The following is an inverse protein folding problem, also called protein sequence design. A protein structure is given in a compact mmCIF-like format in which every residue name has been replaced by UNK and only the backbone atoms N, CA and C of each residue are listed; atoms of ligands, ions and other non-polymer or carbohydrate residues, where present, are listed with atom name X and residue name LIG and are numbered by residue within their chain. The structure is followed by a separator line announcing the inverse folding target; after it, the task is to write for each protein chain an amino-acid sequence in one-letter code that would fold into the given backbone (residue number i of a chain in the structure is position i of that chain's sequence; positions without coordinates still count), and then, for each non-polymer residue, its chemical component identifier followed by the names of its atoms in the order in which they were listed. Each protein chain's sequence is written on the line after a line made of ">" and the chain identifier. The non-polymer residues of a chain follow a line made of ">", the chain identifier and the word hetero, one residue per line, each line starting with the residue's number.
data_IF_701399389601
#
_entry.id   IF_701399389601
#
_cell.length_a   1.000
_cell.length_b   1.000
_cell.length_c   1.000
_cell.angle_alpha   90.00
_cell.angle_beta   90.00
_cell.angle_gamma   90.00
#
_symmetry.space_group_name_H-M   'P 1'
#
loop_
_entity.id
_entity.type
_entity.pdbx_description
1 polymer ?
#
# COMPACT_ATOMS: atom_id res chain seq x y z
N UNK A 1 1.11 9.00 -21.08
CA UNK A 1 0.32 7.74 -21.76
C UNK A 1 0.41 6.67 -20.28
N UNK A 2 -0.83 6.21 -20.58
CA UNK A 2 -1.10 5.22 -19.32
C UNK A 2 -0.80 3.71 -19.43
N UNK A 3 0.11 3.52 -18.94
CA UNK A 3 0.68 1.92 -18.61
C UNK A 3 0.32 0.88 -17.78
N UNK A 4 -0.68 0.55 -18.40
CA UNK A 4 -1.56 -1.01 -18.14
C UNK A 4 -1.03 -2.14 -17.97
N UNK A 5 0.15 -2.51 -16.76
CA UNK A 5 0.37 -3.57 -16.41
C UNK A 5 0.50 -4.51 -15.39
N UNK A 6 -0.18 -5.70 -15.62
CA UNK A 6 -0.40 -6.78 -14.29
C UNK A 6 1.08 -6.76 -13.36
N UNK A 7 1.08 -7.48 -11.92
CA UNK A 7 2.07 -7.39 -10.97
C UNK A 7 2.98 -8.23 -11.68
N UNK A 8 4.27 -7.52 -11.23
CA UNK A 8 5.51 -8.40 -12.18
C UNK A 8 5.53 -8.63 -13.88
N UNK A 9 4.87 -7.30 -14.32
CA UNK A 9 4.76 -7.14 -15.84
C UNK A 9 5.98 -6.14 -15.87
N UNK A 10 6.87 -6.10 -15.49
CA UNK A 10 8.25 -5.52 -15.58
C UNK A 10 8.20 -3.88 -15.43
N UNK A 11 7.02 -3.30 -15.40
CA UNK A 11 6.49 -1.40 -15.26
C UNK A 11 8.11 -0.56 -15.07
N UNK A 12 8.11 -1.37 -13.85
CA UNK A 12 9.45 -0.52 -13.69
C UNK A 12 10.51 -0.48 -14.34
N UNK A 13 11.16 -1.71 -15.24
CA UNK A 13 11.92 -1.57 -16.24
C UNK A 13 11.53 -0.58 -17.34
N UNK A 14 10.44 -0.78 -17.74
CA UNK A 14 10.18 0.05 -18.66
C UNK A 14 10.37 1.88 -18.87
N UNK A 15 10.68 1.97 -17.03
CA UNK A 15 10.52 3.30 -16.83
C UNK A 15 11.65 3.26 -16.64
N UNK A 16 12.80 2.37 -16.12
CA UNK A 16 14.17 2.51 -16.30
C UNK A 16 14.62 2.97 -17.51
N UNK A 17 14.15 2.02 -18.61
CA UNK A 17 14.78 2.58 -19.83
C UNK A 17 14.33 3.64 -20.42
N UNK A 18 12.81 4.48 -19.91
CA UNK A 18 12.67 5.46 -20.39
C UNK A 18 13.48 6.29 -19.85
N UNK A 19 14.02 6.20 -18.76
CA UNK A 19 15.05 6.93 -18.22
C UNK A 19 16.24 7.25 -18.24
N UNK A 20 16.68 6.35 -19.01
CA UNK A 20 17.72 5.94 -19.59
C UNK A 20 18.35 6.44 -20.81
N UNK A 21 17.53 6.31 -21.51
CA UNK A 21 17.19 7.11 -22.88
C UNK A 21 17.06 8.36 -22.70
N UNK A 22 16.76 9.39 -21.84
CA UNK A 22 16.40 10.81 -21.38
C UNK A 22 17.80 11.57 -20.90
N UNK A 23 18.35 10.13 -19.97
CA UNK A 23 19.84 10.80 -19.31
C UNK A 23 21.01 10.59 -20.46
N UNK A 24 20.93 10.01 -21.44
CA UNK A 24 22.06 10.03 -22.74
C UNK A 24 22.10 11.64 -22.82
N UNK A 25 21.12 12.28 -23.24
CA UNK A 25 21.68 14.09 -22.96
C UNK A 25 22.22 14.37 -21.49
N UNK A 26 22.81 15.43 -21.88
CA UNK A 26 23.06 16.10 -20.49
C UNK A 26 22.00 17.23 -20.29
N UNK A 27 22.19 17.32 -19.07
CA UNK A 27 21.78 18.25 -18.17
C UNK A 27 20.31 18.23 -18.29
N UNK A 28 19.57 16.77 -18.42
CA UNK A 28 18.51 16.31 -18.10
C UNK A 28 17.82 15.80 -16.91
N UNK A 29 16.80 16.13 -16.17
CA UNK A 29 16.32 15.47 -15.03
C UNK A 29 14.60 14.60 -15.23
N UNK A 30 15.00 13.35 -14.48
CA UNK A 30 13.79 12.57 -14.54
C UNK A 30 13.05 12.54 -12.94
N UNK A 31 11.42 12.95 -13.04
CA UNK A 31 10.80 13.00 -11.80
C UNK A 31 9.71 11.15 -12.10
N UNK A 32 9.93 10.74 -10.55
CA UNK A 32 9.65 9.33 -10.41
C UNK A 32 8.31 9.81 -9.36
N UNK A 33 7.40 10.21 -8.66
CA UNK A 33 6.52 9.90 -8.30
C UNK A 33 6.04 8.26 -7.81
N UNK A 34 5.94 8.17 -6.41
CA UNK A 34 5.59 6.67 -6.00
C UNK A 34 4.75 6.83 -5.09
N UNK A 35 3.69 6.05 -4.50
CA UNK A 35 3.17 5.80 -2.82
C UNK A 35 4.05 5.84 -2.10
N UNK A 36 3.88 6.53 -1.29
CA UNK A 36 4.23 6.66 0.63
C UNK A 36 5.11 5.32 0.57
N UNK A 37 4.28 4.47 1.00
CA UNK A 37 4.52 3.02 0.46
C UNK A 37 5.47 1.95 0.06
N UNK A 38 5.47 2.49 -1.02
CA UNK A 38 6.11 2.05 -2.48
C UNK A 38 7.85 2.75 -2.14
N UNK A 39 7.94 3.83 -1.58
CA UNK A 39 9.41 4.57 -1.22
C UNK A 39 10.18 3.75 -0.34
N UNK A 40 10.72 2.32 -0.94
CA UNK A 40 11.30 1.31 -0.14
C UNK A 40 13.04 1.76 -0.05
N UNK A 41 14.00 1.12 0.57
CA UNK A 41 15.14 0.91 0.33
C UNK A 41 15.32 0.26 -0.96
N UNK A 42 14.83 -0.82 -0.99
CA UNK A 42 14.39 -1.58 -1.97
C UNK A 42 14.20 -0.96 -3.78
N UNK A 43 13.28 -0.61 -3.73
CA UNK A 43 12.89 0.66 -4.86
C UNK A 43 14.24 1.51 -4.85
N UNK A 44 14.78 2.80 -4.40
CA UNK A 44 15.95 3.39 -4.08
C UNK A 44 17.40 2.64 -4.72
N UNK A 45 17.65 1.07 -4.27
CA UNK A 45 18.56 0.18 -4.48
C UNK A 45 18.42 -0.02 -6.15
N UNK A 46 16.93 -0.38 -6.56
CA UNK A 46 17.01 -0.65 -8.09
C UNK A 46 17.43 0.37 -8.95
N UNK A 47 17.11 1.54 -9.14
CA UNK A 47 17.93 2.77 -9.43
C UNK A 47 19.23 2.79 -9.31
N UNK A 48 19.80 2.94 -8.22
CA UNK A 48 20.93 3.49 -8.01
C UNK A 48 22.27 2.38 -8.62
N UNK A 49 21.59 1.02 -8.63
CA UNK A 49 22.19 -0.50 -9.04
C UNK A 49 22.20 0.23 -10.86
N UNK A 50 20.95 0.28 -11.21
CA UNK A 50 20.77 0.89 -12.65
C UNK A 50 21.70 2.25 -13.10
N UNK A 51 21.47 2.87 -12.72
CA UNK A 51 22.36 4.39 -12.54
C UNK A 51 23.49 4.65 -11.87
N UNK A 52 24.43 4.08 -11.73
CA UNK A 52 25.78 4.58 -10.59
C UNK A 52 26.26 5.74 -10.93
N UNK A 53 26.16 6.04 -11.80
CA UNK A 53 27.45 7.24 -12.16
C UNK A 53 26.32 8.44 -11.99
N UNK A 54 24.91 8.20 -12.27
CA UNK A 54 23.84 9.60 -11.97
C UNK A 54 23.25 9.78 -10.66
N UNK A 55 23.27 10.99 -10.39
CA UNK A 55 23.21 11.43 -9.22
C UNK A 55 21.51 11.29 -8.53
N UNK A 56 20.89 10.48 -7.55
CA UNK A 56 19.84 10.17 -7.77
C UNK A 56 19.51 10.95 -6.01
N UNK A 57 18.44 11.22 -5.63
CA UNK A 57 17.91 12.01 -4.63
C UNK A 57 16.30 11.66 -3.97
N UNK A 58 15.98 10.98 -2.88
CA UNK A 58 14.62 11.04 -2.82
C UNK A 58 14.39 12.01 -1.89
N UNK A 59 12.68 12.36 -2.29
CA UNK A 59 12.26 13.19 -1.77
C UNK A 59 10.69 12.59 -0.97
N UNK A 60 10.48 12.53 0.40
CA UNK A 60 9.51 11.82 1.22
C UNK A 60 9.63 12.34 2.51
N UNK A 61 8.46 12.35 3.23
CA UNK A 61 7.91 12.56 4.78
C UNK A 61 9.25 12.14 5.86
N UNK A 62 9.91 10.90 5.99
CA UNK A 62 10.71 10.80 6.56
C UNK A 62 12.12 11.22 6.50
N UNK A 63 12.33 11.92 5.80
CA UNK A 63 13.68 12.93 6.22
C UNK A 63 13.82 13.09 6.86
N UNK A 64 14.98 14.05 7.59
CA UNK A 64 15.19 14.70 8.15
C UNK A 64 15.11 16.76 7.37
N UNK A 65 14.44 17.70 7.77
CA UNK A 65 14.62 18.95 7.36
C UNK A 65 16.22 19.49 6.63
N UNK A 66 17.02 18.88 7.07
CA UNK A 66 18.59 19.63 6.55
C UNK A 66 18.49 18.36 5.81
N UNK A 67 18.05 17.21 5.38
CA UNK A 67 18.17 15.69 4.23
C UNK A 67 17.33 16.57 2.94
N UNK A 68 16.01 16.66 3.38
CA UNK A 68 14.96 17.00 2.70
C UNK A 68 15.86 18.86 1.60
N UNK A 69 16.38 19.88 2.57
CA UNK A 69 17.26 20.65 2.11
C UNK A 69 18.00 20.19 1.16
N UNK A 70 18.78 19.34 1.56
CA UNK A 70 19.63 19.34 0.26
C UNK A 70 19.40 18.49 -0.54
N UNK A 71 18.58 17.53 -0.51
CA UNK A 71 18.20 16.87 -1.68
C UNK A 71 17.42 18.06 -2.38
N UNK A 72 16.49 18.68 -1.96
CA UNK A 72 15.80 19.77 -3.18
C UNK A 72 16.79 20.46 -3.48
N UNK A 73 17.86 21.48 -2.68
CA UNK A 73 18.73 21.90 -3.60
C UNK A 73 19.82 21.14 -4.94
N UNK A 74 20.00 20.37 -4.62
CA UNK A 74 20.69 19.22 -5.75
C UNK A 74 19.79 18.72 -7.03
N UNK A 75 17.92 18.98 -6.72
CA UNK A 75 17.45 18.58 -7.85
C UNK A 75 17.11 20.42 -8.04
N UNK A 76 17.03 21.27 -7.80
CA UNK A 76 16.77 22.88 -8.13
C UNK A 76 18.10 23.15 -9.10
N UNK A 77 19.38 22.40 -8.34
CA UNK A 77 20.66 23.07 -9.17
C UNK A 77 21.06 22.33 -10.47
N UNK A 78 19.83 20.89 -11.00
CA UNK A 78 20.20 19.95 -11.25
C UNK A 78 21.66 19.04 -11.52
N UNK A 79 22.21 19.18 -10.24
CA UNK A 79 23.02 17.78 -9.96
C UNK A 79 22.70 16.77 -9.52
N UNK A 80 21.26 16.82 -9.03
CA UNK A 80 20.36 15.62 -9.57
C UNK A 80 19.29 15.33 -10.98
N UNK A 81 20.12 14.30 -10.96
CA UNK A 81 19.09 14.04 -12.63
C UNK A 81 18.36 13.05 -12.49
N UNK A 82 18.11 12.40 -11.39
CA UNK A 82 16.40 11.13 -11.00
C UNK A 82 16.56 11.79 -9.62
N UNK A 83 15.11 12.21 -9.32
CA UNK A 83 14.48 12.50 -7.91
C UNK A 83 13.50 11.11 -8.18
N UNK A 84 13.10 11.00 -7.16
CA UNK A 84 12.45 9.73 -6.56
C UNK A 84 11.89 10.70 -5.62
N UNK A 85 10.56 10.44 -5.18
CA UNK A 85 9.42 10.82 -4.61
C UNK A 85 7.81 10.81 -4.21
N UNK A 86 7.89 11.34 -2.85
CA UNK A 86 6.18 11.02 -2.45
C UNK A 86 5.20 12.16 -3.01
N UNK A 87 4.49 12.47 -2.84
CA UNK A 87 3.08 13.15 -3.40
C UNK A 87 3.79 15.00 -3.76
N UNK A 88 4.90 15.12 -2.23
CA UNK A 88 4.80 16.36 -2.22
C UNK A 88 5.93 16.63 -3.66
N UNK A 89 7.19 15.37 -3.48
CA UNK A 89 8.15 16.17 -4.52
C UNK A 89 7.40 16.63 -6.13
N UNK A 90 5.92 16.42 -6.31
CA UNK A 90 5.29 17.29 -7.36
C UNK A 90 5.83 18.51 -7.52
N UNK A 91 6.31 18.98 -6.41
CA UNK A 91 6.98 20.90 -6.35
C UNK A 91 8.22 21.36 -6.40
N UNK A 92 8.74 19.98 -6.46
CA UNK A 92 10.31 20.48 -7.05
C UNK A 92 11.13 20.79 -8.05
N UNK A 93 11.65 22.24 -7.92
CA UNK A 93 12.31 22.78 -8.88
C UNK A 93 12.96 21.84 -9.75
N UNK A 94 13.01 21.52 -10.57
CA UNK A 94 14.16 20.87 -11.74
C UNK A 94 13.69 21.79 -12.85
N UNK A 95 14.53 22.62 -13.29
CA UNK A 95 15.25 23.37 -14.58
C UNK A 95 15.62 22.26 -15.78
N UNK A 96 15.65 21.20 -15.56
CA UNK A 96 15.80 20.26 -17.19
C UNK A 96 15.08 19.13 -16.55
N UNK A 97 13.93 18.73 -16.20
CA UNK A 97 13.21 18.05 -16.27
C UNK A 97 12.59 17.99 -17.73
N UNK A 98 12.33 16.22 -17.99
CA UNK A 98 12.21 16.15 -19.34
C UNK A 98 10.95 14.93 -18.94
N UNK A 99 10.97 14.19 -17.79
CA UNK A 99 9.94 13.27 -18.13
C UNK A 99 9.14 13.04 -16.72
N UNK A 100 8.03 12.94 -16.55
CA UNK A 100 7.44 12.65 -15.41
C UNK A 100 6.17 11.64 -15.24
N UNK A 101 7.27 10.68 -14.29
CA UNK A 101 6.47 9.10 -14.14
C UNK A 101 5.67 8.72 -12.81
N UNK A 102 3.97 8.37 -13.10
CA UNK A 102 3.94 8.40 -11.57
C UNK A 102 3.66 6.44 -11.30
N UNK A 103 4.10 6.11 -11.23
CA UNK A 103 3.83 4.61 -10.06
C UNK A 103 2.55 4.77 -9.61
N UNK A 104 1.99 3.50 -10.02
CA UNK A 104 0.64 3.09 -8.75
C UNK A 104 -0.24 4.59 -8.89
N UNK A 105 -0.51 4.80 -9.96
CA UNK A 105 -1.00 6.44 -10.06
C UNK A 105 -2.35 6.51 -9.77
N UNK A 106 -3.32 5.28 -9.10
CA UNK A 106 -4.89 4.91 -8.63
C UNK A 106 -4.37 5.11 -7.06
N UNK A 107 -3.06 5.20 -6.55
CA UNK A 107 -3.08 5.06 -5.03
C UNK A 107 -3.56 6.40 -4.56
N UNK A 108 -4.66 6.56 -3.53
CA UNK A 108 -5.50 7.46 -2.72
C UNK A 108 -4.09 8.30 -1.85
N UNK A 109 -2.99 7.98 -1.66
CA UNK A 109 -1.70 8.66 -0.81
C UNK A 109 -1.42 9.98 -2.30
N UNK A 110 -1.95 10.31 -3.43
CA UNK A 110 -1.67 11.04 -4.37
C UNK A 110 -2.40 12.30 -3.71
N UNK A 111 -3.86 12.40 -3.37
CA UNK A 111 -4.72 13.06 -2.93
C UNK A 111 -4.19 13.71 -1.28
N UNK A 112 -3.47 14.65 -1.32
CA UNK A 112 -3.56 15.78 -0.35
C UNK A 112 -5.02 15.97 0.44
N UNK A 113 -5.48 15.26 1.97
CA UNK A 113 -6.67 15.27 2.74
C UNK A 113 -6.63 16.77 3.27
N UNK A 114 -5.55 17.38 3.75
CA UNK A 114 -5.42 18.60 4.73
C UNK A 114 -4.80 19.80 4.15
N UNK A 115 -5.44 20.95 4.26
CA UNK A 115 -5.00 21.89 3.69
C UNK A 115 -5.37 22.38 2.34
N UNK A 116 -4.32 22.49 1.48
CA UNK A 116 -4.85 23.01 -0.20
C UNK A 116 -4.53 21.46 -0.44
N UNK A 117 -5.92 21.30 -1.35
CA UNK A 117 -6.56 19.62 -1.50
C UNK A 117 -5.91 19.31 -2.64
N UNK A 118 -5.05 19.22 -3.03
CA UNK A 118 -4.75 18.97 -4.85
C UNK A 118 -4.09 17.29 -4.72
N UNK A 119 -4.73 16.66 -5.98
CA UNK A 119 -3.95 15.79 -6.43
C UNK A 119 -2.81 15.50 -7.17
N UNK A 120 -1.55 14.42 -7.03
CA UNK A 120 -0.01 14.92 -7.32
C UNK A 120 -0.32 14.49 -8.71
N UNK A 121 -1.04 13.04 -9.10
CA UNK A 121 -1.28 12.88 -10.52
C UNK A 121 -2.03 14.20 -11.34
N UNK A 122 -2.79 14.82 -10.66
CA UNK A 122 -3.43 15.79 -11.93
C UNK A 122 -2.43 17.08 -12.20
N UNK A 123 -2.01 17.48 -10.82
CA UNK A 123 -0.47 18.57 -10.67
C UNK A 123 0.42 18.16 -12.03
N UNK A 124 0.78 16.84 -11.99
CA UNK A 124 1.41 16.66 -12.57
C UNK A 124 1.52 16.28 -13.78
N UNK A 125 0.20 15.94 -14.60
CA UNK A 125 -0.67 16.67 -15.73
C UNK A 125 -0.66 17.98 -16.79
N UNK A 126 -0.20 18.59 -15.42
CA UNK A 126 -0.60 20.04 -15.79
C UNK A 126 0.82 20.63 -15.91
N UNK A 127 1.73 20.25 -14.93
CA UNK A 127 3.59 19.87 -15.24
C UNK A 127 3.56 19.85 -16.30
N UNK A 128 3.51 18.65 -16.91
CA UNK A 128 4.12 18.06 -18.12
C UNK A 128 3.84 18.76 -19.15
N UNK A 129 2.30 19.11 -19.37
CA UNK A 129 1.78 19.82 -20.32
C UNK A 129 2.39 21.25 -20.36
N UNK A 130 2.64 21.79 -19.37
CA UNK A 130 3.12 23.60 -19.10
C UNK A 130 4.89 23.44 -19.37
N UNK A 131 5.42 22.16 -19.19
CA UNK A 131 6.94 22.09 -19.23
C UNK A 131 6.98 21.66 -21.13
N UNK A 132 6.22 21.06 -21.78
CA UNK A 132 5.89 20.32 -22.91
C UNK A 132 6.69 19.00 -22.89
N UNK A 133 6.63 17.87 -21.67
CA UNK A 133 7.55 16.52 -21.66
C UNK A 133 6.38 15.48 -21.26
N UNK A 134 6.57 14.70 -22.01
CA UNK A 134 6.04 13.38 -21.97
C UNK A 134 5.67 13.46 -19.86
N UNK A 135 4.30 12.63 -19.94
CA UNK A 135 4.41 11.87 -18.39
C UNK A 135 3.77 10.70 -18.72
N UNK A 136 4.11 10.15 -17.85
CA UNK A 136 3.51 8.11 -17.72
C UNK A 136 2.71 7.77 -16.66
N UNK A 137 1.40 7.55 -16.32
CA UNK A 137 1.00 6.83 -15.47
C UNK A 137 1.42 5.47 -15.63
N UNK A 138 1.81 4.79 -14.47
CA UNK A 138 1.66 3.26 -14.65
C UNK A 138 0.62 2.98 -13.29
N UNK A 139 0.34 1.60 -13.97
CA UNK A 139 -0.64 0.78 -12.92
C UNK A 139 -1.26 -0.58 -13.46
N UNK A 140 -0.79 -1.27 -12.06
CA UNK A 140 -2.24 -2.61 -12.53
C UNK A 140 -3.52 -2.07 -12.50
N UNK A 141 -4.06 -1.53 -11.56
CA UNK A 141 -5.63 -1.32 -11.47
C UNK A 141 -5.79 0.47 -11.63
N UNK A 142 -6.02 0.39 -13.10
CA UNK A 142 -6.39 2.18 -12.79
C UNK A 142 -7.48 2.44 -12.28
N UNK A 143 -7.20 4.21 -12.37
CA UNK A 143 -8.12 4.79 -11.71
C UNK A 143 -9.33 5.27 -12.67
N UNK A 144 -10.30 5.37 -12.15
CA UNK A 144 -11.63 5.22 -13.47
C UNK A 144 -11.21 6.32 -14.20
N UNK A 145 -10.89 7.54 -13.80
CA UNK A 145 -10.47 8.87 -14.36
C UNK A 145 -9.55 8.01 -15.65
N UNK A 146 -8.40 7.73 -15.16
CA UNK A 146 -7.56 7.27 -16.25
C UNK A 146 -7.51 6.15 -17.59
N UNK A 147 -8.08 5.03 -16.87
CA UNK A 147 -9.00 4.29 -17.57
C UNK A 147 -9.89 4.93 -18.46
N UNK A 148 -10.94 6.00 -18.04
CA UNK A 148 -11.93 6.39 -19.18
C UNK A 148 -11.08 7.39 -20.37
N UNK A 149 -9.97 8.13 -19.86
CA UNK A 149 -9.33 9.19 -19.96
C UNK A 149 -8.47 8.03 -21.38
N UNK A 150 -7.76 6.95 -21.25
CA UNK A 150 -7.21 5.80 -21.68
C UNK A 150 -7.78 4.85 -22.83
N UNK A 151 -9.47 4.68 -22.62
CA UNK A 151 -10.11 3.87 -23.46
C UNK A 151 -11.44 4.67 -24.38
N UNK A 152 -11.50 5.91 -24.24
CA UNK A 152 -12.92 6.51 -24.70
C UNK A 152 -12.39 6.67 -26.07
N UNK A 153 -13.07 6.83 -27.40
CA UNK A 153 -13.25 7.23 -28.41
C UNK A 153 -11.77 8.13 -28.90
N UNK A 154 -12.20 9.33 -28.58
CA UNK A 154 -10.81 10.14 -28.69
C UNK A 154 -9.59 10.13 -28.02
N UNK A 155 -9.23 9.40 -27.22
CA UNK A 155 -8.24 8.84 -26.65
C UNK A 155 -6.79 9.84 -26.14
N UNK A 156 -7.49 10.22 -24.70
CA UNK A 156 -6.60 11.55 -24.20
C UNK A 156 -5.44 11.10 -23.91
N UNK A 157 -5.16 9.62 -24.15
CA UNK A 157 -3.52 8.77 -22.99
C UNK A 157 -3.63 8.44 -24.43
N UNK A 158 -2.09 7.76 -24.35
CA UNK A 158 -1.84 6.98 -25.20
C UNK A 158 -1.94 5.73 -24.19
N UNK A 159 -2.49 4.54 -24.83
CA UNK A 159 -2.91 3.05 -23.74
C UNK A 159 -1.79 2.11 -23.90
N UNK A 160 -1.04 1.91 -23.49
CA UNK A 160 -0.01 0.64 -23.52
C UNK A 160 -0.28 -0.63 -22.28
N UNK A 161 -0.42 -1.98 -22.89
CA UNK A 161 -0.86 -3.02 -22.12
C UNK A 161 0.51 -3.79 -22.17
N UNK A 162 0.92 -3.98 -20.87
CA UNK A 162 1.73 -4.94 -20.47
C UNK A 162 0.77 -6.55 -19.77
N UNK A 163 0.71 -7.44 -20.64
CA UNK A 163 -0.04 -8.45 -20.57
C UNK A 163 0.44 -9.67 -19.94
N UNK A 164 1.51 -9.84 -20.24
CA UNK A 164 2.32 -11.19 -19.81
C UNK A 164 3.54 -10.74 -18.44
N UNK A 165 3.64 -11.38 -17.40
CA UNK A 165 4.96 -11.57 -16.53
C UNK A 165 6.25 -11.15 -17.24
N UNK A 166 7.26 -10.60 -16.94
CA UNK A 166 8.33 -10.78 -16.95
C UNK A 166 9.10 -12.33 -16.83
N UNK A 167 8.95 -12.81 -15.57
CA UNK A 167 9.60 -14.05 -15.56
C UNK A 167 8.25 -14.94 -16.16
N UNK A 168 8.53 -15.26 -16.69
CA UNK A 168 7.72 -16.80 -17.73
C UNK A 168 7.26 -17.53 -17.09
N UNK A 169 7.86 -18.15 -15.60
CA UNK A 169 7.40 -19.03 -14.90
C UNK A 169 6.73 -18.80 -14.07
N UNK A 170 6.67 -17.21 -13.44
CA UNK A 170 5.56 -16.96 -12.45
C UNK A 170 4.03 -17.24 -12.96
N UNK A 171 3.21 -17.94 -12.30
CA UNK A 171 1.80 -18.35 -12.44
C UNK A 171 1.29 -17.09 -11.29
N UNK A 172 -0.24 -16.81 -11.85
CA UNK A 172 -0.78 -15.95 -10.98
C UNK A 172 -1.56 -16.83 -9.70
N UNK A 173 -1.55 -15.90 -8.45
CA UNK A 173 -1.83 -16.81 -7.26
C UNK A 173 -3.11 -17.31 -7.50
N UNK A 174 -3.02 -18.63 -6.88
CA UNK A 174 -4.98 -19.21 -6.95
C UNK A 174 -5.74 -18.40 -5.66
N UNK A 175 -6.91 -18.07 -6.24
CA UNK A 175 -7.71 -17.03 -5.23
C UNK A 175 -8.49 -18.47 -4.61
N UNK A 176 -8.78 -18.91 -3.51
CA UNK A 176 -10.17 -19.41 -2.76
C UNK A 176 -10.88 -18.56 -2.04
N UNK A 177 -11.99 -18.00 -2.01
CA UNK A 177 -12.73 -17.24 -0.83
C UNK A 177 -13.58 -18.55 0.31
N UNK A 178 -13.54 -17.67 1.05
CA UNK A 178 -13.85 -18.94 2.56
C UNK A 178 -14.88 -18.14 2.97
N UNK A 179 -16.12 -19.02 3.23
CA UNK A 179 -17.17 -18.04 4.32
C UNK A 179 -16.86 -18.24 5.54
N UNK A 180 -16.36 -17.58 6.36
CA UNK A 180 -16.40 -17.27 7.77
C UNK A 180 -17.68 -17.72 8.43
N UNK A 181 -17.71 -18.63 8.90
CA UNK A 181 -19.36 -18.71 9.92
C UNK A 181 -18.76 -19.17 11.70
N UNK A 182 -19.70 -19.05 12.31
CA UNK A 182 -19.68 -18.94 13.96
C UNK A 182 -18.53 -19.54 14.38
N UNK A 183 -18.50 -20.58 13.70
CA UNK A 183 -17.22 -21.60 14.30
C UNK A 183 -15.67 -21.12 14.15
N UNK A 184 -15.66 -19.63 13.17
CA UNK A 184 -14.16 -19.58 13.02
C UNK A 184 -13.71 -18.52 14.26
N UNK A 185 -12.52 -18.67 15.39
CA UNK A 185 -12.03 -17.75 16.68
C UNK A 185 -11.61 -16.81 15.60
N UNK A 186 -11.50 -15.35 15.94
CA UNK A 186 -10.62 -14.37 15.09
C UNK A 186 -10.94 -14.74 13.93
N UNK A 187 -11.76 -14.98 13.11
CA UNK A 187 -11.79 -15.15 11.63
C UNK A 187 -11.02 -15.57 10.67
N UNK A 188 -10.22 -16.50 11.67
CA UNK A 188 -9.60 -18.02 11.11
C UNK A 188 -9.89 -19.00 10.79
N UNK A 189 -10.75 -19.49 9.66
CA UNK A 189 -10.95 -20.79 8.81
C UNK A 189 -9.68 -21.67 9.37
N UNK A 190 -10.54 -23.03 9.48
CA UNK A 190 -10.02 -24.53 9.31
C UNK A 190 -8.78 -24.79 7.81
N UNK A 191 -9.69 -23.98 6.66
CA UNK A 191 -8.80 -24.04 5.84
C UNK A 191 -7.60 -23.85 5.47
N UNK A 192 -7.37 -21.78 6.63
CA UNK A 192 -6.61 -21.15 6.54
C UNK A 192 -5.20 -21.97 7.06
N UNK A 193 -5.58 -22.44 8.50
CA UNK A 193 -4.93 -23.20 9.71
C UNK A 193 -4.36 -24.61 8.72
N UNK A 194 -5.09 -25.18 7.99
CA UNK A 194 -4.64 -26.32 7.12
C UNK A 194 -3.54 -25.66 5.85
N UNK A 195 -3.92 -24.80 5.45
CA UNK A 195 -2.71 -24.29 4.11
C UNK A 195 -1.67 -23.85 5.12
N UNK A 196 -1.79 -22.96 6.32
CA UNK A 196 -0.63 -22.16 6.84
C UNK A 196 0.49 -23.39 7.26
N UNK A 197 -0.20 -24.83 8.00
CA UNK A 197 0.33 -26.23 8.11
C UNK A 197 1.12 -26.29 7.33
N UNK A 198 0.51 -26.47 5.81
CA UNK A 198 1.18 -27.47 5.00
C UNK A 198 2.40 -25.98 4.56
N UNK A 199 2.39 -24.85 4.30
CA UNK A 199 3.46 -24.15 4.56
C UNK A 199 4.97 -24.17 5.40
N UNK A 200 4.43 -24.49 6.80
CA UNK A 200 5.63 -24.40 7.66
C UNK A 200 6.30 -25.67 7.73
N UNK A 201 5.32 -27.02 6.88
CA UNK A 201 6.17 -28.64 6.27
C UNK A 201 7.02 -28.35 5.49
N UNK A 202 7.14 -27.28 4.19
CA UNK A 202 7.49 -26.92 3.16
C UNK A 202 8.40 -25.66 3.45
N UNK A 203 8.60 -25.00 4.44
CA UNK A 203 9.40 -24.47 5.16
C UNK A 203 8.71 -22.97 4.49
N UNK A 204 8.35 -22.78 4.03
CA UNK A 204 7.44 -21.70 3.25
C UNK A 204 6.83 -20.75 4.51
N UNK A 205 6.71 -19.00 3.80
CA UNK A 205 6.20 -18.32 4.61
C UNK A 205 5.22 -18.19 4.18
N UNK A 206 4.38 -17.07 5.14
CA UNK A 206 2.81 -16.86 5.21
C UNK A 206 2.69 -15.79 5.42
N UNK A 207 1.56 -14.62 4.64
CA UNK A 207 1.04 -13.43 5.36
C UNK A 207 -0.38 -13.98 5.38
N UNK A 208 -0.47 -13.33 6.99
CA UNK A 208 -2.11 -12.81 7.41
C UNK A 208 -2.22 -11.48 7.37
N UNK A 209 -2.94 -11.00 6.16
CA UNK A 209 -3.49 -9.58 5.86
C UNK A 209 -4.76 -9.41 6.62
N UNK A 210 -4.81 -8.14 7.26
CA UNK A 210 -6.32 -7.77 8.01
C UNK A 210 -6.71 -6.45 7.15
N UNK A 211 -7.13 -6.70 6.65
CA UNK A 211 -7.72 -5.33 5.61
C UNK A 211 -8.49 -4.14 6.00
N UNK A 212 -8.64 -4.32 7.81
CA UNK A 212 -8.78 -3.25 8.11
C UNK A 212 -7.85 -2.24 8.82
N UNK A 213 -7.97 -0.88 8.41
CA UNK A 213 -6.86 0.42 9.33
C UNK A 213 -7.28 0.58 10.26
N UNK A 214 -6.22 -0.06 11.69
CA UNK A 214 -6.97 0.33 12.84
C UNK A 214 -7.73 -0.35 13.39
N UNK A 215 -7.55 -0.63 14.88
CA UNK A 215 -8.26 -1.65 15.88
C UNK A 215 -9.47 -0.72 16.50
N UNK A 216 -10.51 -0.68 15.07
CA UNK A 216 -11.91 -0.09 15.43
C UNK A 216 -12.86 -1.06 15.87
N UNK A 217 -13.18 -1.69 16.22
CA UNK A 217 -14.33 -2.85 16.54
C UNK A 217 -14.78 -2.10 16.33
N UNK A 218 -15.61 -2.32 15.17
CA UNK A 218 -17.22 -1.41 14.85
C UNK A 218 -18.76 -2.55 16.26
N UNK A 219 -19.64 -2.01 16.53
CA UNK A 219 -20.44 -2.42 17.27
C UNK A 219 -21.38 -3.77 16.21
N UNK A 220 -21.36 -4.73 16.40
CA UNK A 220 -22.10 -5.47 15.36
C UNK A 220 -23.33 -6.62 16.10
N UNK A 221 -24.36 -7.36 15.76
CA UNK A 221 -25.43 -7.61 16.22
C UNK A 221 -25.39 -9.13 15.70
N UNK A 222 -25.09 -10.35 16.55
CA UNK A 222 -25.19 -11.66 16.10
C UNK A 222 -26.49 -11.83 15.38
N UNK A 223 -27.59 -11.51 15.53
CA UNK A 223 -28.88 -12.44 15.23
C UNK A 223 -29.25 -11.71 14.24
N UNK A 224 -28.92 -10.49 13.81
CA UNK A 224 -29.49 -9.63 12.60
C UNK A 224 -28.41 -8.84 11.37
N UNK A 225 -27.60 -9.21 12.40
CA UNK A 225 -26.06 -8.71 11.44
C UNK A 225 -26.22 -6.98 11.09
N UNK A 226 -26.75 -6.37 12.08
CA UNK A 226 -27.03 -4.76 12.43
C UNK A 226 -25.73 -4.43 12.73
N UNK A 227 -25.00 -3.38 11.82
CA UNK A 227 -23.77 -2.68 12.41
C UNK A 227 -24.13 -1.07 13.20
N UNK A 228 -23.27 -0.40 14.00
CA UNK A 228 -23.59 0.92 14.46
C UNK A 228 -23.07 1.57 13.41
N UNK A 229 -24.12 2.45 13.10
CA UNK A 229 -23.80 3.55 11.52
C UNK A 229 -23.81 4.70 12.67
N UNK A 230 -23.01 5.64 12.19
CA UNK A 230 -22.97 7.29 12.43
C UNK A 230 -24.30 8.06 11.94
N UNK A 231 -25.32 8.57 13.05
CA UNK A 231 -25.90 9.54 12.82
C UNK A 231 -25.77 10.61 12.27
N UNK A 232 -25.04 11.00 11.95
CA UNK A 232 -24.00 12.11 11.30
C UNK A 232 -23.44 12.27 10.02
N UNK A 233 -23.05 10.66 9.72
CA UNK A 233 -22.28 10.79 8.34
C UNK A 233 -23.00 9.04 8.03
N UNK A 234 -22.41 8.61 6.71
CA UNK A 234 -21.96 7.17 6.89
C UNK A 234 -21.22 6.30 7.28
N UNK A 235 -20.55 6.74 7.79
CA UNK A 235 -19.39 5.89 8.30
C UNK A 235 -20.11 5.22 9.85
N UNK A 236 -19.09 4.04 9.85
CA UNK A 236 -19.53 3.06 11.08
C UNK A 236 -18.70 3.43 12.26
N UNK A 237 -19.54 3.44 13.63
CA UNK A 237 -18.76 3.30 14.75
C UNK A 237 -18.16 2.24 15.20
N UNK A 238 -17.15 3.22 15.99
CA UNK A 238 -16.00 3.01 16.47
C UNK A 238 -16.03 2.24 17.89
N UNK A 239 -15.81 1.21 18.71
CA UNK A 239 -16.26 1.08 19.74
C UNK A 239 -14.55 1.19 20.42
N UNK A 240 -14.77 2.27 21.26
CA UNK A 240 -13.96 2.55 22.30
C UNK A 240 -13.54 1.62 23.43
N UNK A 241 -13.11 0.79 24.03
CA UNK A 241 -13.47 0.38 25.41
C UNK A 241 -12.76 0.78 26.40
N UNK A 242 -11.94 1.67 26.52
CA UNK A 242 -11.37 1.94 27.49
C UNK A 242 -12.30 3.33 28.06
N UNK A 243 -12.82 3.82 26.81
CA UNK A 243 -13.73 5.00 27.38
C UNK A 243 -15.25 4.45 27.29
N UNK A 244 -15.37 3.42 27.01
CA UNK A 244 -16.82 2.87 27.17
C UNK A 244 -17.59 3.25 25.96
N UNK A 245 -16.91 4.19 25.02
CA UNK A 245 -18.31 4.72 23.66
C UNK A 245 -17.95 4.27 22.60
N UNK A 246 -19.03 4.83 21.76
CA UNK A 246 -18.89 4.58 19.93
C UNK A 246 -18.45 6.20 19.38
N UNK A 247 -17.69 6.08 18.76
CA UNK A 247 -17.43 6.90 17.59
C UNK A 247 -16.47 7.50 16.52
N UNK A 248 -17.18 7.96 15.90
CA UNK A 248 -17.04 8.45 14.47
C UNK A 248 -15.95 8.95 14.16
N UNK A 249 -15.01 8.39 13.74
CA UNK A 249 -13.61 8.36 13.34
C UNK A 249 -13.72 9.67 12.18
N UNK A 250 -14.66 9.79 11.55
CA UNK A 250 -14.77 10.55 10.29
C UNK A 250 -15.08 11.79 10.84
N UNK A 251 -16.49 12.02 11.24
CA UNK A 251 -16.96 13.45 12.00
C UNK A 251 -17.18 14.28 13.13
N UNK A 252 -16.23 13.22 14.14
CA UNK A 252 -16.25 13.24 15.46
C UNK A 252 -17.52 12.84 16.40
N UNK A 253 -18.65 12.41 15.42
CA UNK A 253 -19.74 12.20 16.24
C UNK A 253 -18.73 10.93 17.48
N UNK A 254 -19.63 11.21 18.94
CA UNK A 254 -19.34 10.34 20.24
C UNK A 254 -20.96 10.26 20.77
N UNK A 255 -20.70 8.47 21.13
CA UNK A 255 -22.39 8.08 22.03
C UNK A 255 -21.95 6.81 22.44
N UNK A 256 -22.67 7.09 23.52
CA UNK A 256 -22.83 5.83 24.68
C UNK A 256 -22.56 4.45 23.87
N UNK A 257 -22.08 3.48 24.36
CA UNK A 257 -22.61 1.91 23.66
C UNK A 257 -23.59 1.58 24.79
N UNK A 258 -24.26 1.03 23.01
CA UNK A 258 -25.71 0.34 23.50
C UNK A 258 -25.98 -1.37 23.94
N UNK A 259 -26.48 -1.69 24.48
CA UNK A 259 -26.25 -2.88 24.93
C UNK A 259 -27.29 -3.71 24.36
N UNK A 260 -28.43 -3.10 23.67
CA UNK A 260 -29.55 -4.34 22.64
C UNK A 260 -29.22 -3.20 21.55
N UNK A 261 -29.26 -4.46 20.93
CA UNK A 261 -29.43 -3.71 19.03
C UNK A 261 -30.95 -2.88 18.94
N UNK A 262 -31.11 -2.48 18.12
CA UNK A 262 -31.78 -1.02 17.73
C UNK A 262 -32.88 -1.67 16.71
N UNK A 263 -32.36 -2.90 16.09
CA UNK A 263 -33.23 -3.71 14.78
C UNK A 263 -34.00 -4.51 15.05
N UNK A 264 -33.32 -5.39 16.37
CA UNK A 264 -34.27 -7.19 17.02
C UNK A 264 -34.24 -7.29 18.07
N UNK A 265 -33.80 -6.19 19.03
CA UNK A 265 -33.58 -5.93 20.31
C UNK A 265 -32.72 -6.75 20.54
N UNK A 266 -32.06 -8.25 20.27
CA UNK A 266 -31.42 -8.82 20.72
C UNK A 266 -29.95 -8.12 21.57
N UNK A 267 -29.74 -8.85 23.10
CA UNK A 267 -28.35 -8.42 23.63
C UNK A 267 -27.21 -9.07 23.01
N UNK A 268 -27.25 -9.53 21.88
CA UNK A 268 -26.25 -10.12 20.95
C UNK A 268 -25.02 -9.10 20.60
N UNK A 269 -25.00 -8.16 21.22
CA UNK A 269 -23.95 -7.06 20.64
C UNK A 269 -23.11 -7.13 20.90
N UNK A 270 -21.99 -7.24 19.99
CA UNK A 270 -20.40 -7.65 20.17
C UNK A 270 -19.74 -6.92 19.28
N UNK A 271 -18.34 -6.19 19.59
CA UNK A 271 -17.68 -5.67 18.89
C UNK A 271 -16.84 -6.41 18.23
N UNK A 272 -16.89 -6.56 16.61
CA UNK A 272 -16.59 -7.02 15.08
C UNK A 272 -15.57 -6.62 14.71
N UNK A 273 -14.42 -6.99 14.83
CA UNK A 273 -12.88 -7.11 13.79
C UNK A 273 -12.24 -7.95 14.81
N UNK A 274 -11.22 -8.65 14.43
CA UNK A 274 -9.91 -9.09 14.99
C UNK A 274 -9.07 -7.63 14.58
N UNK A 275 -8.67 -7.19 15.93
CA UNK A 275 -7.12 -6.57 15.50
C UNK A 275 -5.77 -7.22 15.26
N UNK A 276 -4.60 -6.82 14.54
CA UNK A 276 -3.49 -7.56 14.50
C UNK A 276 -2.92 -8.29 15.94
N UNK A 277 -3.45 -7.52 16.56
CA UNK A 277 -2.83 -8.26 18.32
C UNK A 277 -3.62 -10.00 18.56
N UNK A 278 -5.02 -9.82 18.25
CA UNK A 278 -5.77 -11.03 18.49
C UNK A 278 -5.85 -11.80 17.53
N UNK A 279 -5.58 -11.52 16.01
CA UNK A 279 -4.84 -12.20 15.39
C UNK A 279 -3.27 -13.05 15.66
N UNK A 280 -2.81 -12.59 16.17
CA UNK A 280 -0.73 -12.70 16.37
C UNK A 280 -1.56 -14.26 17.58
N UNK A 281 -2.37 -13.39 18.56
CA UNK A 281 -2.26 -14.43 19.81
C UNK A 281 -3.16 -15.84 19.66
N UNK A 282 -4.17 -15.10 18.13
CA UNK A 282 -4.91 -16.82 18.10
C UNK A 282 -3.98 -17.64 17.27
N UNK A 283 -3.04 -17.26 16.24
CA UNK A 283 -2.18 -17.53 15.63
C UNK A 283 -1.00 -18.48 16.28
N UNK A 284 -0.37 -17.72 17.41
CA UNK A 284 0.61 -18.25 18.87
C UNK A 284 0.27 -19.71 19.26
N UNK A 285 -1.16 -19.66 19.75
CA UNK A 285 -1.46 -20.47 20.18
C UNK A 285 -2.01 -21.52 19.12
N UNK A 286 -2.36 -22.25 18.12
CA UNK A 286 -2.57 -22.38 17.15
C UNK A 286 -1.10 -23.05 16.67
N UNK A 287 -0.27 -22.17 15.95
CA UNK A 287 0.58 -22.78 15.90
C UNK A 287 2.05 -22.18 16.91
N UNK A 288 2.47 -23.07 17.94
CA UNK A 288 3.05 -22.36 19.23
C UNK A 288 4.72 -22.87 18.87
N UNK A 289 5.29 -23.33 17.72
CA UNK A 289 6.20 -23.79 17.13
C UNK A 289 6.78 -22.69 15.92
N UNK A 290 6.11 -21.95 15.71
CA UNK A 290 6.58 -21.13 14.73
C UNK A 290 6.85 -19.91 15.07
N UNK A 291 7.82 -19.09 13.91
CA UNK A 291 7.98 -17.87 14.34
C UNK A 291 7.12 -16.90 13.85
N UNK A 292 6.71 -16.27 14.68
CA UNK A 292 5.31 -14.99 14.04
C UNK A 292 5.65 -13.96 14.44
N UNK A 293 5.66 -12.97 13.40
CA UNK A 293 5.80 -11.29 13.25
C UNK A 293 4.89 -10.45 13.47
N UNK A 294 4.24 -9.78 14.29
CA UNK A 294 3.05 -8.49 14.07
C UNK A 294 3.69 -7.01 13.23
N UNK A 295 3.51 -7.28 12.26
CA UNK A 295 3.61 -5.68 11.01
C UNK A 295 2.94 -4.42 11.74
N UNK A 296 2.97 -3.20 12.18
CA UNK A 296 1.91 -2.02 12.52
C UNK A 296 2.48 -1.09 12.36
N UNK A 297 1.78 0.09 12.08
CA UNK A 297 2.33 1.42 12.38
C UNK A 297 3.42 1.88 12.96
N UNK A 298 3.07 1.07 14.83
CA UNK A 298 3.96 1.00 15.66
C UNK A 298 5.09 0.53 15.55
N UNK A 299 5.52 -0.29 15.26
CA UNK A 299 6.15 -1.29 14.89
C UNK A 299 7.21 -0.95 13.73
N UNK A 300 6.90 -0.32 13.13
CA UNK A 300 7.57 0.08 11.64
C UNK A 300 8.29 1.64 11.36
N UNK A 301 8.13 2.39 12.28
CA UNK A 301 8.19 3.86 12.73
C UNK A 301 9.48 4.30 12.26
N UNK A 302 10.57 3.58 11.65
CA UNK A 302 12.20 3.64 11.30
C UNK A 302 12.34 2.90 9.84
N UNK A 303 13.13 4.06 9.40
CA UNK A 303 14.10 2.93 8.37
C UNK A 303 14.55 1.68 8.49
N UNK A 304 15.04 1.77 9.82
CA UNK A 304 15.99 0.91 10.17
C UNK A 304 15.18 -0.84 10.64
N UNK A 305 13.74 -0.73 10.90
CA UNK A 305 12.66 -1.18 11.69
C UNK A 305 12.57 -2.21 10.04
N UNK A 306 12.43 -1.50 8.88
CA UNK A 306 11.82 -1.85 7.93
C UNK A 306 13.40 -2.77 6.81
N UNK A 307 14.13 -2.37 6.87
CA UNK A 307 15.61 -2.90 6.50
C UNK A 307 15.61 -4.59 7.65
N UNK A 308 15.18 -4.07 8.60
CA UNK A 308 15.44 -5.30 9.84
C UNK A 308 14.18 -6.57 9.51
N UNK A 309 13.18 -6.20 9.28
CA UNK A 309 12.01 -7.24 8.06
C UNK A 309 12.61 -7.84 7.52
N UNK A 310 12.82 -7.34 6.19
CA UNK A 310 13.26 -7.61 4.95
C UNK A 310 14.16 -8.65 5.66
N UNK A 311 15.70 -8.32 6.08
CA UNK A 311 16.37 -9.56 6.46
C UNK A 311 15.89 -10.39 7.28
N UNK A 312 15.04 -10.44 8.21
CA UNK A 312 14.62 -11.59 8.77
C UNK A 312 13.60 -12.47 7.85
N UNK A 313 12.77 -11.74 6.61
CA UNK A 313 12.05 -12.66 6.38
C UNK A 313 12.97 -13.40 5.25
N UNK A 314 13.92 -12.79 4.38
CA UNK A 314 14.94 -13.42 3.53
C UNK A 314 15.40 -14.69 4.13
N UNK A 315 15.97 -14.16 5.61
CA UNK A 315 16.64 -15.33 6.56
C UNK A 315 16.04 -16.13 6.92
N UNK A 316 14.55 -16.44 6.61
CA UNK A 316 13.61 -17.56 6.95
C UNK A 316 13.69 -17.13 8.26
N UNK A 317 13.91 -16.36 9.16
CA UNK A 317 13.43 -16.41 10.32
C UNK A 317 12.16 -16.30 11.23
N UNK A 318 11.44 -15.57 10.02
CA UNK A 318 9.89 -15.62 10.61
C UNK A 318 8.57 -16.58 9.41
N UNK A 319 8.39 -17.20 9.73
CA UNK A 319 7.15 -18.26 9.65
C UNK A 319 6.09 -17.54 9.29
N UNK A 320 5.24 -16.46 9.83
CA UNK A 320 3.92 -16.35 9.69
C UNK A 320 3.88 -14.78 10.03
N UNK A 321 4.16 -13.85 9.26
CA UNK A 321 3.70 -12.53 9.35
C UNK A 321 2.35 -11.87 8.96
N UNK A 322 2.03 -11.59 10.43
CA UNK A 322 0.40 -10.79 10.70
C UNK A 322 0.97 -9.25 10.34
N UNK A 323 -0.07 -8.79 9.30
CA UNK A 323 0.18 -7.20 9.33
C UNK A 323 -1.24 -6.57 8.50
N UNK A 324 -0.83 -5.48 8.18
CA UNK A 324 -2.11 -4.42 7.68
C UNK A 324 -1.83 -4.18 5.98
N UNK A 325 -2.18 -2.74 5.47
CA UNK A 325 -1.94 -2.44 4.65
C UNK A 325 -0.19 -1.98 4.44
N UNK A 326 0.56 -1.71 5.39
CA UNK A 326 1.66 -1.70 4.94
C UNK A 326 2.45 -2.71 4.31
N UNK A 327 1.53 -4.00 4.64
CA UNK A 327 2.87 -4.91 4.16
C UNK A 327 2.51 -5.52 2.58
N UNK A 328 0.72 -4.71 2.08
CA UNK A 328 0.24 -4.93 0.95
C UNK A 328 0.91 -4.68 -0.27
N UNK A 329 2.05 -3.68 -0.39
CA UNK A 329 3.01 -2.90 -1.04
C UNK A 329 4.28 -2.94 -1.07
N UNK A 330 5.15 -2.77 -1.84
CA UNK A 330 6.42 -2.10 -2.34
C UNK A 330 7.61 -3.58 -1.16
N UNK A 331 6.92 -4.45 -1.25
CA UNK A 331 7.88 -5.94 -0.87
C UNK A 331 7.93 -6.92 -1.39
N UNK A 332 9.39 -7.41 -1.17
CA UNK A 332 9.68 -8.94 -2.27
C UNK A 332 10.02 -9.92 -1.51
N UNK A 333 9.05 -10.62 -0.95
CA UNK A 333 9.62 -12.14 -0.07
C UNK A 333 9.59 -13.27 -1.00
N UNK A 334 10.67 -13.48 -1.71
CA UNK A 334 10.43 -14.96 -2.24
C UNK A 334 10.07 -16.26 -1.94
N UNK A 335 10.10 -16.53 -0.50
CA UNK A 335 9.21 -17.41 0.48
C UNK A 335 8.32 -17.25 1.09
N UNK A 336 7.51 -16.58 0.49
CA UNK A 336 5.89 -16.00 0.77
C UNK A 336 5.20 -16.63 -0.22
N UNK A 337 4.80 -17.78 0.38
CA UNK A 337 3.59 -18.50 -0.85
C UNK A 337 2.25 -18.36 -0.52
N UNK A 338 2.25 -17.98 0.70
CA UNK A 338 0.58 -18.20 1.37
C UNK A 338 -0.03 -16.31 1.41
N UNK A 339 -0.90 -16.22 0.85
CA UNK A 339 -1.46 -14.72 1.63
C UNK A 339 -2.90 -14.99 1.47
N UNK A 340 -2.94 -15.50 3.29
CA UNK A 340 -4.69 -15.06 3.63
C UNK A 340 -5.32 -13.69 4.36
N UNK A 341 -6.02 -13.29 3.73
CA UNK A 341 -6.72 -12.05 3.86
C UNK A 341 -7.42 -12.36 4.30
N UNK A 342 -7.95 -11.51 6.05
CA UNK A 342 -8.95 -11.48 6.96
C UNK A 342 -9.98 -10.33 6.72
N UNK A 343 -11.16 -10.11 7.24
CA UNK A 343 -12.01 -9.68 7.05
C UNK A 343 -12.04 -8.84 5.52
N UNK A 344 -12.13 -9.57 4.66
CA UNK A 344 -12.00 -8.57 2.95
C UNK A 344 -13.18 -7.95 2.68
N UNK A 345 -14.09 -7.84 3.59
CA UNK A 345 -15.22 -7.03 2.67
C UNK A 345 -16.00 -6.01 3.26
#
# INVERSE_FOLDING_TARGET
>A
SLIFGITGSGKTEVYMQLIEQILKESNTQALILVPEINLTPQLENRFRTRFPTKKLVSLHSHLTDIERLDNWRKAKSGEARIIIGTRLAIFTPMPFIKIIIIDEEHDISFKQQDGLRYHARDVAMVRAKNSNIPIVLGTATPSLESWHNATRLDNKYNFLKLSFRAVKEASLPKIQTILVNDKTKNGISRALVDAINDRLKRKEQSLIFINRRGFAPTLFCSSCSWTAECKRCSSKLVVHQKTNRLKCHHCGHDQNIINQCPICASMGLRPLGSGTQKVEEALNKLFPNASILRVDKDTTRTKKSLTLLHDRMNNREIDILVGTQMLAKGHDFPFLTLVGILDAD
#
